data_IF_104054202229
#
_entry.id   IF_104054202229
#
_cell.length_a   1.000
_cell.length_b   1.000
_cell.length_c   1.000
_cell.angle_alpha   90.00
_cell.angle_beta   90.00
_cell.angle_gamma   90.00
#
_symmetry.space_group_name_H-M   'P 1'
#
loop_
_entity.id
_entity.type
_entity.pdbx_description
1 polymer ?
#
# COMPACT_ATOMS: atom_id res chain seq x y z
N UNK A 1 -1.78 -63.34 4.26
CA UNK A 1 -1.38 -62.58 6.31
C UNK A 1 -1.81 -61.37 6.02
N UNK A 2 -2.68 -60.33 5.90
CA UNK A 2 -2.89 -58.93 5.95
C UNK A 2 -2.85 -58.52 7.27
N UNK A 3 -1.96 -57.59 7.37
CA UNK A 3 -1.79 -56.49 8.33
C UNK A 3 -2.01 -55.40 8.56
N UNK A 4 -2.72 -54.98 9.35
CA UNK A 4 -4.10 -54.12 9.50
C UNK A 4 -3.62 -52.68 9.91
N UNK A 5 -4.10 -51.70 9.03
CA UNK A 5 -4.07 -50.60 9.48
C UNK A 5 -3.27 -49.54 10.88
N UNK A 6 -2.43 -48.90 11.07
CA UNK A 6 -2.65 -48.00 12.28
C UNK A 6 -2.04 -46.27 12.27
N UNK A 7 -2.15 -45.63 11.56
CA UNK A 7 -1.59 -44.16 11.02
C UNK A 7 -2.25 -43.71 13.33
N UNK A 8 -0.81 -42.72 13.53
CA UNK A 8 -1.30 -41.84 14.31
C UNK A 8 -1.60 -40.16 14.29
N UNK A 9 -2.48 -39.43 14.85
CA UNK A 9 -3.39 -38.65 14.88
C UNK A 9 -2.24 -37.62 14.76
N UNK A 10 -2.91 -36.16 14.09
CA UNK A 10 -2.03 -34.90 13.63
C UNK A 10 -2.21 -34.62 14.73
N UNK A 11 -0.94 -33.91 15.58
CA UNK A 11 -0.99 -33.13 16.86
C UNK A 11 -1.47 -31.53 16.37
N UNK A 12 -2.13 -30.77 16.83
CA UNK A 12 -2.53 -29.43 16.62
C UNK A 12 -1.42 -28.94 17.09
N UNK A 13 -0.47 -28.36 16.26
CA UNK A 13 0.72 -27.31 16.50
C UNK A 13 0.26 -26.25 16.79
N UNK A 14 -0.65 -25.67 17.56
CA UNK A 14 -0.82 -24.27 17.54
C UNK A 14 0.08 -23.36 17.29
N UNK A 15 0.52 -22.84 16.61
CA UNK A 15 0.91 -22.27 15.78
C UNK A 15 0.91 -20.59 15.86
N UNK A 16 1.36 -20.30 17.65
CA UNK A 16 1.29 -18.87 17.85
C UNK A 16 1.78 -17.87 16.39
N UNK A 17 1.40 -17.26 15.18
CA UNK A 17 1.96 -16.32 14.43
C UNK A 17 1.95 -15.40 15.42
N UNK A 18 3.69 -15.03 15.79
CA UNK A 18 3.95 -13.90 15.98
C UNK A 18 3.65 -13.38 14.86
N UNK A 19 3.01 -11.78 15.22
CA UNK A 19 2.80 -10.72 14.48
C UNK A 19 4.36 -10.37 13.95
N UNK A 20 4.94 -10.69 12.83
CA UNK A 20 6.27 -10.39 12.46
C UNK A 20 6.14 -8.74 12.41
N UNK A 21 6.76 -7.90 13.43
CA UNK A 21 6.66 -6.26 13.42
C UNK A 21 7.74 -6.23 12.74
N UNK A 22 7.95 -6.21 11.21
CA UNK A 22 8.55 -5.67 10.23
C UNK A 22 9.24 -4.43 11.18
N UNK A 23 10.13 -4.33 11.63
CA UNK A 23 10.83 -2.88 11.53
C UNK A 23 10.66 -1.99 10.53
N UNK A 24 9.94 -1.41 9.54
CA UNK A 24 9.69 -0.35 8.40
C UNK A 24 10.91 0.20 8.90
N UNK A 25 11.69 0.40 7.52
CA UNK A 25 13.19 1.48 7.70
C UNK A 25 12.46 2.59 7.72
N UNK A 26 13.82 3.69 8.73
CA UNK A 26 13.40 4.64 9.29
C UNK A 26 12.90 5.48 7.65
N UNK A 27 11.66 6.19 7.91
CA UNK A 27 11.20 7.03 6.68
C UNK A 27 11.91 8.36 6.55
N UNK A 28 12.59 8.36 5.61
CA UNK A 28 13.17 9.86 5.55
C UNK A 28 12.69 10.27 4.57
N UNK A 29 11.74 11.62 5.09
CA UNK A 29 11.36 12.50 4.20
C UNK A 29 12.60 13.43 3.82
N UNK A 30 12.68 13.71 2.14
CA UNK A 30 13.36 14.56 1.77
C UNK A 30 12.63 15.91 2.14
N UNK A 31 13.29 17.19 1.83
CA UNK A 31 12.51 18.44 1.73
C UNK A 31 12.10 18.54 0.10
N UNK A 32 11.43 19.48 0.48
CA UNK A 32 10.65 20.19 -0.90
C UNK A 32 11.98 21.20 -1.71
N UNK A 33 12.61 20.47 -2.90
CA UNK A 33 12.95 21.81 -3.64
C UNK A 33 11.99 23.11 -3.84
N UNK A 34 12.65 24.64 -2.39
CA UNK A 34 12.28 25.51 -2.90
C UNK A 34 12.21 26.32 -4.24
N UNK A 35 13.52 26.00 -4.74
CA UNK A 35 13.71 26.67 -6.37
C UNK A 35 14.54 25.47 -7.34
N UNK A 36 14.41 25.59 -8.21
CA UNK A 36 15.28 25.01 -9.16
C UNK A 36 14.83 24.78 -11.18
N UNK A 37 15.66 23.75 -11.61
CA UNK A 37 14.83 23.56 -13.10
C UNK A 37 13.39 22.95 -13.22
N UNK A 38 12.35 23.13 -14.03
CA UNK A 38 11.11 22.72 -13.93
C UNK A 38 11.09 21.11 -13.33
N UNK A 39 12.23 20.38 -14.07
CA UNK A 39 11.87 19.08 -14.13
C UNK A 39 12.24 18.62 -12.42
N UNK A 40 13.59 19.25 -12.28
CA UNK A 40 14.01 19.02 -10.20
C UNK A 40 13.03 19.31 -9.74
N UNK A 41 12.42 20.26 -9.83
CA UNK A 41 11.48 21.42 -8.93
C UNK A 41 10.25 20.13 -8.42
N UNK A 42 9.92 19.64 -9.95
CA UNK A 42 8.40 18.65 -9.88
C UNK A 42 9.01 16.99 -9.41
N UNK A 43 9.99 16.49 -10.10
CA UNK A 43 10.86 15.55 -9.58
C UNK A 43 10.50 15.54 -7.93
N UNK A 44 11.52 16.07 -7.34
CA UNK A 44 12.14 16.59 -6.17
C UNK A 44 10.60 16.60 -5.25
N UNK A 45 9.41 17.16 -6.03
CA UNK A 45 8.28 17.98 -4.78
C UNK A 45 7.58 16.53 -4.56
N UNK A 46 7.14 15.99 -6.21
CA UNK A 46 7.00 14.35 -5.88
C UNK A 46 7.16 13.23 -4.96
N UNK A 47 8.82 13.19 -4.76
CA UNK A 47 9.66 12.66 -3.98
C UNK A 47 8.99 12.93 -2.28
N UNK A 48 9.00 14.27 -1.99
CA UNK A 48 8.75 15.05 -0.58
C UNK A 48 6.90 14.57 -0.49
N UNK A 49 6.50 14.21 -1.71
CA UNK A 49 5.20 13.63 -1.36
C UNK A 49 4.61 12.92 -0.48
N UNK A 50 5.20 11.27 -1.76
CA UNK A 50 5.55 10.30 -1.90
C UNK A 50 5.96 9.96 -0.11
N UNK A 51 7.06 10.18 0.03
CA UNK A 51 7.27 10.29 1.65
C UNK A 51 6.88 10.63 2.69
N UNK A 52 5.60 11.88 2.24
CA UNK A 52 5.17 12.39 3.54
C UNK A 52 3.61 11.14 3.46
N UNK A 53 3.26 10.54 2.50
CA UNK A 53 2.37 9.51 2.74
C UNK A 53 2.91 8.43 3.65
N UNK A 54 3.62 7.57 2.99
CA UNK A 54 4.60 6.64 3.35
C UNK A 54 4.57 7.53 4.94
N UNK A 55 5.49 8.08 5.66
CA UNK A 55 5.43 8.70 7.04
C UNK A 55 4.47 8.65 8.16
N UNK A 56 3.22 9.34 7.35
CA UNK A 56 2.07 9.53 7.96
C UNK A 56 1.06 8.36 7.90
N UNK A 57 1.65 7.31 7.04
CA UNK A 57 0.69 6.15 7.41
C UNK A 57 2.10 4.81 7.62
N UNK A 58 2.85 5.40 8.09
CA UNK A 58 4.18 4.39 8.78
C UNK A 58 3.60 4.07 10.09
N UNK A 59 4.12 3.02 10.55
CA UNK A 59 3.25 2.05 12.06
C UNK A 59 2.17 2.20 12.40
N UNK A 60 1.30 2.29 11.74
CA UNK A 60 -0.24 1.42 11.23
C UNK A 60 -0.16 0.17 10.77
N UNK A 61 -1.08 -0.27 12.06
CA UNK A 61 -1.45 -2.18 11.43
C UNK A 61 -2.55 -1.93 10.79
N UNK A 62 -2.08 -3.25 9.64
CA UNK A 62 -3.16 -3.36 8.36
C UNK A 62 -4.87 -2.87 9.17
N UNK A 63 -4.98 -3.56 9.99
CA UNK A 63 -6.33 -3.36 10.66
C UNK A 63 -6.61 -1.93 11.00
N UNK A 64 -5.53 -1.01 11.45
CA UNK A 64 -5.75 0.19 11.56
C UNK A 64 -5.94 0.49 10.76
N UNK A 65 -5.00 0.83 9.51
CA UNK A 65 -5.03 0.82 8.43
C UNK A 65 -6.13 1.15 7.51
N UNK A 66 -6.81 -0.06 7.68
CA UNK A 66 -8.55 -0.30 6.73
C UNK A 66 -9.30 0.08 7.72
N UNK A 67 -8.94 1.35 8.78
CA UNK A 67 -10.26 1.06 9.78
C UNK A 67 -10.84 2.84 8.70
N UNK A 68 -12.13 2.77 8.85
CA UNK A 68 -12.99 3.65 8.76
C UNK A 68 -13.35 4.45 9.82
N UNK A 69 -12.54 5.97 9.84
CA UNK A 69 -12.87 6.80 11.20
C UNK A 69 -13.80 7.74 10.88
N UNK A 70 -13.70 8.21 10.02
CA UNK A 70 -14.99 9.20 9.21
C UNK A 70 -16.45 8.81 8.60
N UNK A 71 -17.74 9.51 8.81
CA UNK A 71 -18.52 9.32 8.26
C UNK A 71 -18.44 8.76 6.39
N UNK A 72 -17.38 9.22 5.84
CA UNK A 72 -17.35 8.90 4.37
C UNK A 72 -16.47 7.74 4.43
N UNK A 73 -16.12 6.91 2.89
CA UNK A 73 -15.99 5.43 3.16
C UNK A 73 -14.00 5.46 2.90
N UNK A 74 -13.72 6.49 3.20
CA UNK A 74 -12.01 6.66 3.29
C UNK A 74 -11.69 5.63 5.09
N UNK A 75 -10.38 5.29 4.20
CA UNK A 75 -9.37 4.35 5.39
C UNK A 75 -8.19 4.91 4.76
N UNK A 76 -7.33 5.07 5.90
CA UNK A 76 -5.46 4.87 5.11
C UNK A 76 -4.92 4.37 4.37
N UNK A 77 -5.63 2.50 3.99
CA UNK A 77 -5.22 2.00 3.40
C UNK A 77 -5.73 2.62 1.67
N UNK A 78 -7.26 2.73 1.82
CA UNK A 78 -7.67 2.96 0.24
C UNK A 78 -7.02 4.45 0.26
N UNK A 79 -6.64 5.62 0.62
CA UNK A 79 -5.79 6.73 0.61
C UNK A 79 -4.59 6.53 -0.05
N UNK A 80 -4.10 5.36 0.42
CA UNK A 80 -2.52 4.99 -0.23
C UNK A 80 -2.71 4.12 -1.22
N UNK A 81 -3.89 3.46 -1.39
CA UNK A 81 -3.92 2.83 -2.88
C UNK A 81 -4.35 3.65 -4.09
N UNK A 82 -5.01 4.42 -3.78
CA UNK A 82 -5.89 5.30 -4.03
C UNK A 82 -4.92 6.37 -5.04
N UNK A 83 -3.98 7.09 -4.23
CA UNK A 83 -2.93 7.16 -4.60
C UNK A 83 -1.56 7.20 -5.31
N UNK A 84 -1.36 5.93 -5.15
CA UNK A 84 -0.18 5.05 -5.93
C UNK A 84 -0.94 4.65 -7.73
N UNK A 85 -2.63 4.48 -8.12
CA UNK A 85 -3.19 4.65 -8.48
C UNK A 85 -3.49 5.98 -9.63
N UNK A 86 -3.21 6.95 -9.27
CA UNK A 86 -3.03 8.23 -9.61
C UNK A 86 -1.59 8.47 -10.29
N UNK A 87 -0.78 8.31 -9.60
CA UNK A 87 0.31 8.50 -9.98
C UNK A 87 0.67 7.28 -11.50
N UNK A 88 -0.07 6.42 -10.84
CA UNK A 88 0.22 5.10 -12.12
C UNK A 88 -0.53 5.70 -13.44
N UNK A 89 -1.56 6.17 -13.44
CA UNK A 89 -2.35 6.75 -14.35
C UNK A 89 -1.54 7.99 -15.09
N UNK A 90 -1.01 9.14 -14.28
CA UNK A 90 -0.41 10.06 -14.62
C UNK A 90 0.90 9.44 -15.42
N UNK A 91 1.87 8.54 -14.69
CA UNK A 91 2.76 8.49 -15.36
C UNK A 91 2.84 7.40 -16.62
N UNK A 92 1.55 6.45 -17.02
CA UNK A 92 1.33 5.82 -17.83
C UNK A 92 0.55 6.01 -18.97
N UNK A 93 -0.52 6.74 -18.70
CA UNK A 93 -1.43 7.15 -19.84
C UNK A 93 -1.21 8.43 -20.05
N UNK A 94 -1.09 9.60 -19.44
CA UNK A 94 -0.75 10.94 -19.55
C UNK A 94 0.59 11.04 -20.35
N UNK A 95 1.40 10.77 -19.25
CA UNK A 95 3.14 10.90 -20.26
C UNK A 95 3.72 9.74 -20.66
N UNK A 96 3.55 9.11 -20.33
CA UNK A 96 3.86 8.04 -21.40
C UNK A 96 2.84 7.46 -22.41
N UNK A 97 1.15 8.24 -22.68
CA UNK A 97 0.17 7.64 -24.09
C UNK A 97 0.13 6.56 -23.93
N UNK A 98 0.12 5.62 -22.90
CA UNK A 98 -0.17 4.68 -23.22
C UNK A 98 -1.78 4.23 -22.85
N UNK A 99 -2.48 3.19 -23.86
CA UNK A 99 -4.02 3.26 -24.16
C UNK A 99 -3.87 2.07 -22.98
N UNK A 100 -5.58 1.84 -22.77
CA UNK A 100 -6.30 0.77 -21.91
C UNK A 100 -5.11 0.38 -20.57
N UNK A 101 -4.68 0.96 -19.85
CA UNK A 101 -4.31 0.93 -18.63
C UNK A 101 -5.36 0.20 -18.13
N UNK A 102 -5.15 -1.01 -17.19
CA UNK A 102 -6.24 -1.13 -16.69
C UNK A 102 -6.31 -0.38 -15.32
N UNK A 103 -7.65 0.35 -14.68
CA UNK A 103 -8.23 0.57 -13.78
C UNK A 103 -8.16 -0.05 -12.84
N UNK A 104 -7.91 0.24 -11.30
CA UNK A 104 -7.73 -0.61 -10.18
C UNK A 104 -9.03 -0.18 -9.10
N UNK A 105 -9.30 0.90 -9.99
CA UNK A 105 -10.72 1.31 -9.06
C UNK A 105 -11.91 1.15 -9.88
N UNK A 106 -13.18 0.92 -9.58
CA UNK A 106 -14.48 1.03 -10.25
C UNK A 106 -16.00 1.87 -9.68
N UNK A 107 -16.83 2.10 -10.00
CA UNK A 107 -17.57 2.81 -9.59
C UNK A 107 -18.40 1.91 -8.28
N UNK A 108 -18.32 1.01 -8.07
CA UNK A 108 -18.53 0.20 -6.97
C UNK A 108 -17.59 0.25 -6.25
N UNK A 109 -16.31 0.32 -6.38
CA UNK A 109 -14.93 0.58 -5.54
C UNK A 109 -13.81 1.68 -6.28
N UNK A 110 -14.56 3.13 -5.82
CA UNK A 110 -13.53 4.14 -5.91
C UNK A 110 -12.38 4.49 -5.84
N UNK A 111 -12.01 3.28 -4.36
CA UNK A 111 -10.64 3.53 -3.68
C UNK A 111 -9.92 2.10 -4.15
N UNK A 112 -10.50 0.99 -4.77
CA UNK A 112 -9.79 0.16 -5.41
C UNK A 112 -9.01 -0.98 -4.54
N UNK A 113 -9.90 -1.14 -2.96
CA UNK A 113 -9.50 -2.06 -2.40
C UNK A 113 -9.82 -3.62 -2.42
#
# INVERSE_FOLDING_TARGET
>A
MTNAQSQPSAVHGTGTSAASTGVLPEIVRPEAPEHGAERESLEGFLDWQRATVVWKAGGLSDADAARQLLPSITTVSGLVRHLADVERSWFREVLAGEANVPARWSAEDPDGE
#
